data_IF_076918174021
#
_entry.id   IF_076918174021
#
_cell.length_a   1.000
_cell.length_b   1.000
_cell.length_c   1.000
_cell.angle_alpha   90.00
_cell.angle_beta   90.00
_cell.angle_gamma   90.00
#
_symmetry.space_group_name_H-M   'P 1'
#
loop_
_entity.id
_entity.type
_entity.pdbx_description
1 polymer ?
#
# COMPACT_ATOMS: atom_id res chain seq x y z
N UNK A 1 34.53 13.54 -9.43
CA UNK A 1 33.82 12.69 -9.27
C UNK A 1 33.79 12.59 -7.64
N UNK A 2 32.78 12.20 -6.58
CA UNK A 2 32.93 12.13 -5.54
C UNK A 2 32.35 10.51 -5.19
N UNK A 3 33.73 9.39 -5.10
CA UNK A 3 33.69 8.01 -4.72
C UNK A 3 32.41 7.66 -3.73
N UNK A 4 31.83 7.27 -4.11
CA UNK A 4 30.46 6.77 -2.99
C UNK A 4 31.28 5.69 -2.77
N UNK A 5 32.06 5.39 -1.63
CA UNK A 5 32.50 4.29 -0.60
C UNK A 5 30.61 3.77 -0.39
N UNK A 6 31.16 2.61 -1.26
CA UNK A 6 29.68 1.15 -0.95
C UNK A 6 30.45 0.45 0.17
N UNK A 7 29.70 0.76 1.41
CA UNK A 7 30.77 -0.13 2.45
C UNK A 7 30.70 -1.96 2.17
N UNK A 8 31.57 -2.24 2.16
CA UNK A 8 31.92 -3.83 1.94
C UNK A 8 30.99 -4.88 2.94
N UNK A 9 30.78 -4.50 3.94
CA UNK A 9 29.35 -5.02 5.03
C UNK A 9 28.58 -4.06 5.57
N UNK A 10 27.43 -4.76 5.48
CA UNK A 10 26.15 -3.88 5.81
C UNK A 10 25.64 -4.82 7.08
N UNK A 11 26.01 -3.78 8.39
CA UNK A 11 25.68 -4.09 9.90
C UNK A 11 24.04 -4.47 9.82
N UNK A 12 23.47 -5.27 9.95
CA UNK A 12 22.23 -5.87 10.05
C UNK A 12 21.93 -5.30 11.32
N UNK A 13 21.04 -4.51 11.59
CA UNK A 13 20.77 -3.87 13.12
C UNK A 13 19.16 -4.58 13.09
N UNK A 14 18.83 -5.29 14.09
CA UNK A 14 17.59 -5.94 14.79
C UNK A 14 16.64 -4.33 15.35
N UNK A 15 15.47 -4.33 15.53
CA UNK A 15 14.59 -3.19 16.05
C UNK A 15 14.27 -4.30 17.66
N UNK A 16 15.17 -3.76 18.90
CA UNK A 16 14.35 -4.35 19.90
C UNK A 16 12.86 -4.51 20.06
N UNK A 17 12.27 -5.59 20.18
CA UNK A 17 10.77 -6.17 20.62
C UNK A 17 10.65 -5.25 21.91
N UNK A 18 9.97 -3.94 21.83
CA UNK A 18 9.55 -3.16 23.08
C UNK A 18 8.00 -4.14 23.63
N UNK A 19 8.22 -4.94 24.71
CA UNK A 19 6.94 -4.96 24.94
C UNK A 19 5.91 -4.27 25.41
N UNK A 20 6.70 -2.92 25.90
CA UNK A 20 5.48 -1.88 26.12
C UNK A 20 4.64 -1.53 24.93
N UNK A 21 5.72 -1.13 23.51
CA UNK A 21 5.08 -0.90 22.79
C UNK A 21 4.31 -1.43 21.78
N UNK A 22 4.53 -2.81 21.98
CA UNK A 22 3.64 -4.35 21.56
C UNK A 22 2.42 -4.21 22.16
N UNK A 23 2.04 -3.64 23.48
CA UNK A 23 0.75 -3.71 24.46
C UNK A 23 0.21 -2.35 24.06
N UNK A 24 0.89 -1.53 24.11
CA UNK A 24 0.35 0.31 23.43
C UNK A 24 -0.41 0.26 22.25
N UNK A 25 0.02 -0.77 21.00
CA UNK A 25 -0.50 -0.83 19.78
C UNK A 25 -1.69 -2.04 20.00
N UNK A 26 -1.47 -2.87 21.01
CA UNK A 26 -2.86 -4.03 20.93
C UNK A 26 -4.06 -3.20 21.53
N UNK A 27 -3.59 -2.34 22.87
CA UNK A 27 -4.46 -1.56 23.17
C UNK A 27 -5.48 -0.59 22.51
N UNK A 28 -4.72 -0.22 21.64
CA UNK A 28 -5.37 1.08 20.26
C UNK A 28 -5.88 0.53 19.63
N UNK A 29 -5.76 -0.92 18.87
CA UNK A 29 -6.76 -1.89 18.21
C UNK A 29 -7.65 -2.20 19.02
N UNK A 30 -7.59 -2.79 20.15
CA UNK A 30 -9.48 -3.28 21.37
C UNK A 30 -9.49 -1.94 21.15
N UNK A 31 -9.07 -0.84 21.56
CA UNK A 31 -9.83 0.51 21.71
C UNK A 31 -10.97 0.93 20.46
N UNK A 32 -10.01 0.91 19.08
CA UNK A 32 -10.45 1.46 18.21
C UNK A 32 -11.46 0.18 17.62
N UNK A 33 -11.12 -1.17 17.80
CA UNK A 33 -12.55 -1.93 17.22
C UNK A 33 -13.74 -2.09 18.17
N UNK A 34 -13.64 -1.86 19.82
CA UNK A 34 -14.77 -1.44 20.63
C UNK A 34 -15.55 0.14 20.25
N UNK A 35 -14.78 1.06 19.80
CA UNK A 35 -15.52 1.99 19.48
C UNK A 35 -15.93 2.01 18.28
N UNK A 36 -15.65 1.62 17.53
CA UNK A 36 -16.51 1.03 16.05
C UNK A 36 -17.59 0.35 16.44
N UNK A 37 -17.65 -1.23 17.05
CA UNK A 37 -18.61 -1.98 17.56
C UNK A 37 -20.07 -0.76 17.97
N UNK A 38 -19.37 -0.32 18.85
CA UNK A 38 -20.47 0.65 19.62
C UNK A 38 -20.96 1.27 19.15
N UNK A 39 -20.49 2.16 17.68
CA UNK A 39 -20.63 3.41 16.70
C UNK A 39 -21.89 2.83 15.90
N UNK A 40 -21.25 1.25 15.20
CA UNK A 40 -21.89 0.59 14.79
C UNK A 40 -23.48 0.09 15.21
N UNK A 41 -23.40 0.30 16.56
CA UNK A 41 -24.75 0.05 17.07
C UNK A 41 -25.73 0.95 17.36
N UNK A 42 -25.66 2.48 17.45
CA UNK A 42 -25.78 3.49 17.59
C UNK A 42 -26.33 4.09 16.37
N UNK A 43 -25.56 4.06 15.20
CA UNK A 43 -25.45 4.68 13.76
C UNK A 43 -24.35 4.18 12.73
N UNK A 44 -25.26 3.16 12.46
CA UNK A 44 -24.28 2.04 11.19
C UNK A 44 -23.82 3.04 9.95
N UNK A 45 -24.80 4.02 9.70
CA UNK A 45 -24.01 4.77 8.48
C UNK A 45 -22.93 5.65 8.64
N UNK A 46 -23.03 6.21 9.99
CA UNK A 46 -22.08 7.03 10.42
C UNK A 46 -20.48 5.93 10.87
N UNK A 47 -20.68 5.42 11.43
CA UNK A 47 -19.92 4.10 11.43
C UNK A 47 -18.54 3.55 10.23
N UNK A 48 -19.79 3.37 9.22
CA UNK A 48 -19.33 3.04 8.27
C UNK A 48 -18.33 4.29 7.55
N UNK A 49 -19.07 5.17 7.06
CA UNK A 49 -18.27 6.32 6.26
C UNK A 49 -17.08 7.18 7.26
N UNK A 50 -17.11 7.03 8.45
CA UNK A 50 -15.89 6.88 9.21
C UNK A 50 -14.97 5.87 9.07
N UNK A 51 -14.93 4.73 8.52
CA UNK A 51 -14.54 3.46 8.09
C UNK A 51 -14.01 3.59 7.13
N UNK A 52 -14.38 4.13 6.24
CA UNK A 52 -14.27 4.62 4.85
C UNK A 52 -13.63 5.80 4.98
N UNK A 53 -13.58 6.94 5.40
CA UNK A 53 -12.59 7.79 5.76
C UNK A 53 -11.11 7.65 6.27
N UNK A 54 -11.26 6.86 7.52
CA UNK A 54 -9.91 6.22 7.79
C UNK A 54 -9.10 5.25 6.99
N UNK A 55 -9.63 4.15 6.25
CA UNK A 55 -9.09 3.64 5.05
C UNK A 55 -8.53 4.30 4.42
N UNK A 56 -9.18 5.35 3.17
CA UNK A 56 -9.04 5.99 2.55
C UNK A 56 -8.11 6.91 3.02
N UNK A 57 -7.83 7.57 3.89
CA UNK A 57 -6.25 8.07 4.63
C UNK A 57 -5.45 7.38 5.09
N UNK A 58 -5.39 6.43 5.57
CA UNK A 58 -4.04 5.61 5.81
C UNK A 58 -3.90 4.30 4.92
N UNK A 59 -4.48 4.79 3.75
CA UNK A 59 -4.05 4.05 2.11
C UNK A 59 -3.37 5.00 1.27
N UNK A 60 -3.68 6.30 1.81
CA UNK A 60 -3.36 7.42 0.81
C UNK A 60 -2.19 8.10 1.03
N UNK A 61 -2.04 7.88 2.38
CA UNK A 61 -0.60 8.10 3.20
C UNK A 61 0.14 7.21 2.54
N UNK A 62 0.22 6.24 2.56
CA UNK A 62 0.64 4.79 2.65
C UNK A 62 1.13 4.89 1.49
N UNK A 63 0.66 5.10 0.45
CA UNK A 63 0.69 5.45 -1.13
C UNK A 63 1.71 6.34 -1.39
N UNK A 64 1.12 7.71 -0.64
CA UNK A 64 2.12 9.03 -1.13
C UNK A 64 3.52 8.63 -0.41
N UNK A 65 3.35 7.63 0.82
CA UNK A 65 5.30 7.55 1.10
C UNK A 65 5.75 6.70 0.05
N UNK A 66 5.13 5.96 -0.50
CA UNK A 66 6.06 5.14 -1.08
C UNK A 66 5.80 5.99 -2.98
N UNK A 67 4.69 6.41 -3.12
CA UNK A 67 5.04 7.65 -4.19
C UNK A 67 6.06 8.63 -4.66
N UNK A 68 6.75 8.71 -3.15
CA UNK A 68 7.67 9.68 -2.87
C UNK A 68 8.73 9.06 -3.43
N UNK A 69 9.23 7.62 -2.72
CA UNK A 69 10.34 7.02 -2.98
C UNK A 69 10.52 6.58 -4.38
N UNK A 70 9.67 6.65 -5.05
CA UNK A 70 9.14 6.12 -6.49
C UNK A 70 9.70 7.58 -7.24
N UNK A 71 9.27 8.47 -6.87
CA UNK A 71 9.17 9.53 -7.59
C UNK A 71 10.72 10.25 -7.88
N UNK A 72 11.14 10.04 -6.66
CA UNK A 72 12.74 10.34 -6.60
C UNK A 72 13.59 9.22 -6.87
N UNK A 73 13.62 8.04 -7.32
CA UNK A 73 14.38 7.03 -7.91
C UNK A 73 14.33 7.32 -9.46
N UNK A 74 12.98 7.66 -10.14
CA UNK A 74 12.73 8.36 -11.18
C UNK A 74 13.89 9.50 -11.89
N UNK A 75 13.32 10.62 -10.88
CA UNK A 75 14.20 12.23 -11.18
C UNK A 75 15.90 11.61 -10.67
N UNK A 76 15.91 10.48 -10.48
CA UNK A 76 17.41 9.80 -9.42
C UNK A 76 17.91 10.98 -8.66
N UNK A 77 17.09 11.56 -7.86
CA UNK A 77 17.12 12.17 -7.11
C UNK A 77 18.45 11.75 -5.69
N UNK A 78 19.06 12.51 -5.39
CA UNK A 78 20.25 12.28 -3.97
C UNK A 78 20.14 12.13 -2.89
N UNK A 79 19.07 13.83 -2.70
CA UNK A 79 18.80 14.08 -1.36
C UNK A 79 18.27 13.07 -0.55
N UNK A 80 16.85 12.32 -1.11
CA UNK A 80 16.22 11.13 -0.67
C UNK A 80 16.97 9.62 0.07
N UNK A 81 18.11 10.05 0.24
CA UNK A 81 18.60 8.67 0.44
C UNK A 81 18.92 8.38 2.00
N UNK A 82 18.84 9.81 3.12
CA UNK A 82 18.21 8.84 4.23
C UNK A 82 16.72 8.61 4.66
N UNK A 83 15.64 9.29 3.64
CA UNK A 83 14.30 8.77 4.10
C UNK A 83 13.86 7.53 3.31
N UNK A 84 14.49 7.59 1.70
CA UNK A 84 14.29 6.12 0.89
C UNK A 84 13.33 4.84 1.35
N UNK A 85 14.10 4.35 2.73
CA UNK A 85 13.98 2.98 3.35
C UNK A 85 12.67 3.61 4.55
N UNK A 86 12.78 4.99 4.76
CA UNK A 86 11.46 4.75 5.65
C UNK A 86 9.74 5.52 4.59
N UNK A 87 10.10 5.92 3.55
CA UNK A 87 9.29 5.80 2.63
C UNK A 87 8.92 4.88 1.49
N UNK A 88 9.91 3.88 1.75
CA UNK A 88 10.00 2.28 1.40
C UNK A 88 8.92 1.16 2.40
N UNK A 89 8.96 1.77 4.01
CA UNK A 89 8.38 1.26 4.48
C UNK A 89 6.92 1.08 4.78
N UNK A 90 6.30 2.68 3.92
CA UNK A 90 4.88 2.49 4.05
C UNK A 90 4.06 1.44 3.31
N UNK A 91 4.69 0.78 2.51
CA UNK A 91 4.75 -0.72 1.83
C UNK A 91 3.51 -1.71 2.63
N UNK A 92 4.18 -1.66 3.64
CA UNK A 92 3.57 -2.62 4.70
C UNK A 92 2.50 -2.52 5.43
N UNK A 93 1.74 -1.62 4.85
CA UNK A 93 0.74 -1.73 5.21
C UNK A 93 -0.61 -2.09 4.40
N UNK A 94 -0.21 -1.90 2.88
CA UNK A 94 -0.92 -2.44 1.63
C UNK A 94 -1.69 -3.31 1.97
N UNK A 95 -0.87 -4.84 2.15
CA UNK A 95 -1.67 -6.40 2.50
C UNK A 95 -2.65 -5.98 3.24
N UNK A 96 -2.54 -5.17 4.33
CA UNK A 96 -3.71 -5.16 5.39
C UNK A 96 -4.53 -3.89 5.28
N UNK A 97 -4.45 -3.02 4.13
CA UNK A 97 -5.28 -2.19 3.46
C UNK A 97 -6.12 -3.01 2.39
N UNK A 98 -5.50 -3.85 1.84
CA UNK A 98 -6.56 -4.67 1.04
C UNK A 98 -7.76 -5.38 1.67
N UNK A 99 -6.80 -6.48 3.20
CA UNK A 99 -8.12 -6.77 3.51
C UNK A 99 -8.87 -6.03 4.13
N UNK A 100 -8.71 -4.81 5.02
CA UNK A 100 -9.61 -4.37 5.13
C UNK A 100 -10.88 -3.33 4.47
N UNK A 101 -10.34 -3.63 3.30
CA UNK A 101 -11.16 -3.28 1.91
C UNK A 101 -12.50 -4.29 1.92
N UNK A 102 -12.52 -5.41 2.16
CA UNK A 102 -13.06 -6.72 2.02
C UNK A 102 -14.59 -6.06 2.68
N UNK A 103 -14.71 -6.07 3.72
CA UNK A 103 -16.03 -5.42 4.58
C UNK A 103 -16.80 -4.38 3.95
N UNK A 104 -16.03 -3.54 3.63
CA UNK A 104 -16.75 -2.51 2.20
C UNK A 104 -17.09 -2.50 1.37
N UNK A 105 -16.63 -3.20 0.83
CA UNK A 105 -17.17 -4.24 -0.66
C UNK A 105 -18.37 -5.07 -0.26
N UNK A 106 -18.63 -5.38 0.82
CA UNK A 106 -19.62 -6.37 1.70
C UNK A 106 -20.83 -5.83 1.59
N UNK A 107 -20.85 -4.97 2.04
CA UNK A 107 -21.98 -3.94 2.60
C UNK A 107 -22.20 -2.86 2.17
N UNK A 108 -22.01 -2.73 1.03
CA UNK A 108 -22.00 -1.04 0.17
C UNK A 108 -23.27 -0.64 0.57
N UNK A 109 -24.49 -1.47 0.31
CA UNK A 109 -25.86 -1.24 0.30
C UNK A 109 -26.11 -0.50 1.48
N UNK A 110 -25.46 -0.35 2.42
CA UNK A 110 -25.55 0.53 4.16
C UNK A 110 -24.72 1.89 4.01
N UNK A 111 -24.38 2.54 2.60
CA UNK A 111 -23.46 3.82 3.12
C UNK A 111 -23.74 4.14 1.52
N UNK A 112 -24.33 3.68 0.23
CA UNK A 112 -24.13 4.52 -0.61
C UNK A 112 -25.46 5.02 -0.94
N UNK A 113 -25.42 6.16 -1.20
CA UNK A 113 -27.08 6.52 -1.65
C UNK A 113 -27.52 6.36 -2.70
N UNK A 114 -26.42 6.33 -3.85
CA UNK A 114 -26.54 6.26 -5.23
C UNK A 114 -27.36 4.96 -5.50
N UNK A 115 -27.73 3.65 -4.59
CA UNK A 115 -28.43 2.47 -4.55
C UNK A 115 -29.52 2.70 -4.71
N UNK A 116 -29.98 3.32 -3.43
CA UNK A 116 -31.79 3.70 -2.93
C UNK A 116 -31.81 4.67 -4.48
N UNK A 117 -31.16 5.95 -4.88
CA UNK A 117 -31.81 6.97 -5.87
C UNK A 117 -31.58 5.99 -7.45
N UNK A 118 -30.94 5.00 -7.35
CA UNK A 118 -31.07 4.70 -8.85
C UNK A 118 -32.67 3.87 -9.38
N UNK A 119 -33.67 3.78 -8.23
CA UNK A 119 -34.74 3.74 -8.63
C UNK A 119 -35.66 4.71 -9.26
N UNK A 120 -35.27 5.88 -8.68
CA UNK A 120 -36.16 7.21 -8.93
C UNK A 120 -35.57 8.38 -9.85
N UNK A 121 -34.36 8.32 -9.11
CA UNK A 121 -33.20 9.95 -10.17
C UNK A 121 -32.65 9.45 -11.28
N UNK A 122 -33.46 10.21 -12.45
CA UNK A 122 -32.76 9.93 -13.90
C UNK A 122 -31.04 10.12 -14.43
N UNK A 123 -30.73 11.08 -13.35
CA UNK A 123 -29.06 11.33 -13.34
C UNK A 123 -28.28 10.35 -12.35
N UNK A 124 -28.86 9.85 -12.08
CA UNK A 124 -27.89 8.71 -11.15
C UNK A 124 -28.03 7.13 -12.13
N UNK A 125 -29.42 7.26 -12.89
CA UNK A 125 -29.69 6.28 -13.81
C UNK A 125 -28.90 6.20 -14.96
N UNK A 126 -28.44 7.27 -15.69
CA UNK A 126 -27.75 7.64 -16.52
C UNK A 126 -26.39 7.38 -16.46
N UNK A 127 -25.95 7.23 -15.03
CA UNK A 127 -24.76 6.41 -14.78
C UNK A 127 -24.35 5.32 -14.34
N UNK A 128 -25.75 4.72 -14.44
CA UNK A 128 -25.60 2.89 -14.30
C UNK A 128 -24.86 2.21 -14.82
N UNK A 129 -24.20 2.61 -15.58
CA UNK A 129 -22.63 1.72 -16.57
C UNK A 129 -21.70 1.78 -15.40
N UNK A 130 -21.83 2.88 -15.54
CA UNK A 130 -20.15 3.29 -14.01
C UNK A 130 -20.69 2.63 -12.38
N UNK A 131 -21.99 3.18 -11.83
CA UNK A 131 -22.44 2.77 -10.77
C UNK A 131 -23.59 1.52 -10.63
N UNK A 132 -22.33 0.69 -10.35
CA UNK A 132 -23.08 -0.73 -10.27
C UNK A 132 -22.59 -1.28 -9.38
N UNK A 133 -22.82 -2.23 -8.41
CA UNK A 133 -21.80 -2.98 -7.27
C UNK A 133 -21.04 -3.83 -7.72
N UNK A 134 -21.43 -4.86 -8.90
CA UNK A 134 -20.41 -5.95 -9.70
C UNK A 134 -19.18 -5.25 -9.96
N UNK A 135 -19.36 -4.12 -10.91
CA UNK A 135 -18.66 -3.22 -11.50
C UNK A 135 -17.26 -2.91 -10.34
N UNK A 136 -18.24 -2.03 -9.30
CA UNK A 136 -17.47 -1.25 -8.27
C UNK A 136 -16.32 -2.38 -7.59
N UNK A 137 -17.06 -3.77 -7.45
CA UNK A 137 -16.16 -4.51 -6.76
C UNK A 137 -14.65 -5.10 -7.72
N UNK A 138 -15.43 -5.24 -8.69
CA UNK A 138 -14.71 -6.11 -9.36
C UNK A 138 -13.56 -4.80 -10.02
N UNK A 139 -13.87 -3.68 -10.32
CA UNK A 139 -12.46 -2.56 -10.50
C UNK A 139 -12.08 -2.27 -9.23
N UNK A 140 -12.40 -2.10 -8.02
CA UNK A 140 -11.59 -1.95 -7.12
C UNK A 140 -10.80 -3.14 -6.59
N UNK A 141 -11.34 -4.28 -6.60
CA UNK A 141 -10.20 -5.61 -6.07
C UNK A 141 -9.19 -5.72 -7.47
N UNK A 142 -9.60 -5.15 -8.59
CA UNK A 142 -8.37 -6.02 -9.61
C UNK A 142 -7.38 -4.24 -9.52
N UNK A 143 -7.96 -3.41 -9.88
CA UNK A 143 -7.24 -1.96 -9.27
C UNK A 143 -6.18 -2.35 -8.42
N UNK A 144 -6.71 -2.40 -7.14
CA UNK A 144 -5.74 -2.39 -5.67
C UNK A 144 -5.07 -3.17 -5.79
N UNK A 145 -5.45 -4.82 -6.19
CA UNK A 145 -4.52 -5.95 -6.14
C UNK A 145 -3.00 -5.74 -7.49
N UNK A 146 -3.43 -4.62 -8.54
CA UNK A 146 -2.50 -4.63 -9.11
C UNK A 146 -1.54 -3.71 -8.97
N UNK A 147 -2.15 -2.49 -8.04
CA UNK A 147 -1.80 -1.28 -7.67
C UNK A 147 -0.50 -1.98 -7.00
N UNK A 148 -1.53 -2.67 -5.64
CA UNK A 148 -0.40 -3.01 -4.62
C UNK A 148 0.57 -4.27 -4.75
N UNK A 149 0.03 -5.35 -5.73
CA UNK A 149 1.59 -6.07 -6.25
C UNK A 149 2.74 -5.18 -6.76
N UNK A 150 2.24 -4.22 -7.65
CA UNK A 150 3.81 -3.58 -8.19
C UNK A 150 3.98 -2.64 -6.90
N UNK A 151 3.66 -2.36 -6.33
CA UNK A 151 4.36 -1.51 -5.09
C UNK A 151 5.03 -2.41 -4.58
N UNK A 152 4.45 -3.27 -4.04
CA UNK A 152 5.57 -4.49 -3.36
C UNK A 152 6.59 -5.10 -3.66
N UNK A 153 6.60 -5.22 -5.21
CA UNK A 153 7.14 -6.06 -6.18
C UNK A 153 8.26 -4.77 -6.08
N UNK A 154 8.35 -3.70 -6.47
CA UNK A 154 9.14 -2.11 -6.69
C UNK A 154 9.88 -2.30 -5.19
N UNK A 155 9.52 -2.85 -4.35
CA UNK A 155 9.87 -2.44 -2.85
C UNK A 155 10.83 -4.00 -2.47
N UNK A 156 9.99 -4.81 -3.06
CA UNK A 156 10.92 -6.14 -3.14
C UNK A 156 12.55 -6.42 -3.78
N UNK A 157 12.45 -5.38 -5.14
CA UNK A 157 13.43 -5.31 -6.19
C UNK A 157 14.42 -4.44 -5.14
N UNK A 158 14.05 -3.36 -4.66
CA UNK A 158 14.84 -2.50 -4.09
C UNK A 158 15.57 -2.90 -2.89
N UNK A 159 15.04 -3.99 -2.18
CA UNK A 159 15.11 -5.18 -1.26
C UNK A 159 16.26 -5.92 -1.31
N UNK A 160 15.72 -6.10 -2.17
CA UNK A 160 16.73 -8.18 -2.68
C UNK A 160 18.22 -8.05 -2.43
N UNK A 161 18.89 -6.67 -2.80
CA UNK A 161 20.20 -6.46 -3.08
C UNK A 161 20.97 -6.97 -1.46
N UNK A 162 20.54 -6.00 -0.61
CA UNK A 162 20.45 -5.40 0.87
C UNK A 162 20.32 -7.18 1.28
N UNK A 163 19.31 -7.43 1.36
CA UNK A 163 18.68 -8.80 1.56
C UNK A 163 19.47 -10.23 1.94
N UNK A 164 20.39 -9.85 0.04
CA UNK A 164 21.17 -10.91 -0.41
C UNK A 164 22.37 -10.96 0.92
N UNK A 165 22.76 -9.61 0.37
CA UNK A 165 24.43 -9.73 1.25
C UNK A 165 24.21 -9.88 2.66
N UNK A 166 23.31 -9.61 3.15
CA UNK A 166 23.22 -9.56 4.83
C UNK A 166 23.10 -10.95 5.06
N UNK A 167 22.42 -11.98 4.20
CA UNK A 167 22.23 -13.49 4.15
C UNK A 167 23.18 -13.86 4.07
N UNK A 168 24.44 -13.52 2.97
CA UNK A 168 25.31 -14.09 3.06
C UNK A 168 26.47 -13.78 3.83
N UNK A 169 26.76 -12.77 4.33
CA UNK A 169 27.35 -12.29 6.14
C UNK A 169 26.97 -13.39 7.21
N UNK A 170 25.74 -13.28 7.38
CA UNK A 170 25.32 -14.27 8.75
C UNK A 170 25.63 -15.62 8.26
N UNK A 171 25.28 -16.15 6.88
CA UNK A 171 26.14 -17.26 6.50
C UNK A 171 27.77 -17.98 7.12
N UNK A 172 28.59 -16.37 6.74
CA UNK A 172 29.74 -16.66 7.05
C UNK A 172 30.21 -16.44 8.29
N UNK A 173 29.59 -15.71 9.04
CA UNK A 173 29.31 -15.62 10.38
C UNK A 173 28.74 -17.10 11.25
N UNK A 174 28.28 -17.83 10.76
CA UNK A 174 28.26 -19.23 11.34
C UNK A 174 26.16 -18.72 11.88
N UNK A 175 25.94 -17.92 11.68
CA UNK A 175 24.51 -17.79 11.92
C UNK A 175 23.25 -18.34 11.38
N UNK A 176 22.26 -18.88 11.88
CA UNK A 176 21.34 -18.73 11.30
C UNK A 176 20.29 -17.94 10.74
N UNK A 177 20.02 -17.55 9.51
CA UNK A 177 19.64 -16.51 9.03
C UNK A 177 18.09 -17.06 8.79
N UNK A 178 17.48 -15.57 8.83
CA UNK A 178 15.77 -16.25 8.95
C UNK A 178 14.81 -17.02 7.55
N UNK A 179 14.65 -17.83 7.96
CA UNK A 179 14.11 -18.34 6.78
C UNK A 179 13.35 -17.91 5.44
N UNK A 180 12.51 -16.89 6.32
CA UNK A 180 11.49 -15.46 4.98
C UNK A 180 13.00 -15.45 4.24
N UNK A 181 14.42 -14.63 4.71
CA UNK A 181 14.78 -13.79 3.93
C UNK A 181 15.93 -15.14 2.73
N UNK A 182 16.22 -16.45 3.40
CA UNK A 182 16.31 -17.08 2.72
C UNK A 182 15.47 -17.36 1.43
N UNK A 183 14.22 -17.42 1.71
CA UNK A 183 12.88 -17.68 0.77
C UNK A 183 12.98 -16.56 -0.66
N UNK A 184 13.32 -15.18 0.01
CA UNK A 184 13.50 -14.34 -0.71
C UNK A 184 14.20 -13.48 -1.12
N UNK A 185 15.64 -14.46 -0.89
CA UNK A 185 16.79 -14.58 -1.90
C UNK A 185 17.25 -15.50 -2.58
N UNK A 186 16.18 -16.54 -2.82
CA UNK A 186 16.59 -17.73 -3.79
C UNK A 186 17.19 -17.24 -5.15
N UNK A 187 17.84 -18.22 -5.46
CA UNK A 187 18.54 -17.52 -7.12
C UNK A 187 19.45 -16.54 -6.54
N UNK A 188 20.00 -16.37 -5.67
CA UNK A 188 20.88 -15.13 -5.41
C UNK A 188 22.50 -15.55 -6.36
N UNK A 189 22.84 -14.60 -7.35
CA UNK A 189 23.00 -14.63 -8.32
C UNK A 189 25.11 -13.93 -7.72
N UNK A 190 24.85 -13.40 -6.64
CA UNK A 190 25.79 -12.40 -6.33
C UNK A 190 25.17 -10.93 -6.28
N UNK A 191 26.37 -9.99 -5.33
CA UNK A 191 26.05 -9.01 -5.21
C UNK A 191 26.16 -7.52 -6.18
N UNK A 192 26.87 -7.93 -7.39
CA UNK A 192 26.72 -6.83 -8.77
C UNK A 192 26.07 -7.70 -9.59
N UNK A 193 25.47 -8.47 -9.82
CA UNK A 193 24.42 -9.09 -10.83
C UNK A 193 23.16 -8.76 -10.10
N UNK A 194 22.84 -8.99 -8.90
CA UNK A 194 21.66 -8.67 -8.33
C UNK A 194 20.96 -7.33 -8.26
N UNK A 195 22.10 -6.25 -8.05
CA UNK A 195 21.77 -5.06 -8.13
C UNK A 195 21.93 -4.40 -9.32
N UNK A 196 22.37 -4.93 -10.37
CA UNK A 196 22.28 -4.35 -11.78
C UNK A 196 20.40 -5.01 -12.13
N UNK A 197 20.31 -6.44 -11.94
CA UNK A 197 18.82 -6.56 -12.26
C UNK A 197 17.80 -5.82 -11.69
N UNK A 198 18.01 -5.53 -10.36
CA UNK A 198 17.42 -4.95 -9.75
C UNK A 198 16.99 -3.42 -9.75
N UNK A 199 18.05 -2.79 -10.57
CA UNK A 199 17.80 -1.46 -11.43
C UNK A 199 17.60 -1.58 -12.41
N UNK A 200 17.84 -2.20 -13.18
CA UNK A 200 17.08 -2.25 -14.55
C UNK A 200 15.85 -2.71 -14.18
N UNK A 201 15.41 -3.51 -14.00
CA UNK A 201 13.40 -3.93 -13.74
C UNK A 201 13.18 -2.52 -12.59
N UNK A 202 13.75 -2.13 -11.67
CA UNK A 202 13.28 -0.72 -10.81
C UNK A 202 12.90 0.17 -11.70
N UNK A 203 13.80 0.47 -12.99
CA UNK A 203 13.96 1.23 -13.98
C UNK A 203 12.43 1.58 -14.89
N UNK A 204 11.85 0.44 -15.02
CA UNK A 204 11.06 -0.15 -15.95
C UNK A 204 9.38 0.30 -14.92
N UNK A 205 9.71 -0.48 -14.01
CA UNK A 205 8.22 -0.37 -12.92
C UNK A 205 8.45 0.72 -12.64
N UNK A 206 9.01 1.41 -12.27
CA UNK A 206 8.35 3.20 -11.23
C UNK A 206 7.84 3.62 -12.08
N UNK A 207 7.57 4.21 -13.72
CA UNK A 207 7.19 4.69 -14.50
C UNK A 207 5.80 4.50 -15.03
N UNK A 208 5.74 2.73 -14.74
CA UNK A 208 4.77 1.99 -15.13
C UNK A 208 3.46 2.45 -13.66
N UNK A 209 4.76 2.12 -12.43
CA UNK A 209 3.80 2.19 -11.14
C UNK A 209 2.82 3.46 -11.09
N UNK A 210 3.64 5.12 -11.48
CA UNK A 210 2.93 6.23 -11.52
C UNK A 210 1.50 5.98 -12.46
N UNK A 211 1.82 5.51 -13.53
CA UNK A 211 0.36 5.57 -14.33
C UNK A 211 -0.49 4.47 -13.53
N UNK A 212 -0.21 3.54 -13.25
CA UNK A 212 -1.34 2.92 -12.59
C UNK A 212 -1.81 3.67 -11.21
N UNK A 213 -0.74 4.00 -10.64
CA UNK A 213 -1.03 4.77 -9.22
C UNK A 213 -2.25 5.96 -10.04
N UNK A 214 -2.20 6.62 -10.43
CA UNK A 214 -2.81 7.52 -10.89
C UNK A 214 -4.33 7.13 -11.49
N UNK A 215 -4.58 6.25 -12.49
CA UNK A 215 -5.56 5.78 -12.35
C UNK A 215 -6.04 4.98 -11.45
N UNK A 216 -5.75 4.48 -10.74
CA UNK A 216 -6.26 3.41 -9.61
C UNK A 216 -6.77 4.53 -8.56
N UNK A 217 -5.78 5.62 -7.93
CA UNK A 217 -6.16 6.43 -7.55
C UNK A 217 -7.36 7.55 -7.54
N UNK A 218 -7.76 7.43 -8.76
CA UNK A 218 -8.24 8.27 -9.50
C UNK A 218 -10.00 7.84 -9.44
N UNK A 219 -9.59 6.59 -9.99
CA UNK A 219 -10.72 5.82 -10.06
C UNK A 219 -11.51 5.30 -8.18
N UNK A 220 -10.86 5.34 -7.28
CA UNK A 220 -11.02 5.56 -5.68
C UNK A 220 -11.25 6.49 -5.63
N UNK A 221 -11.07 7.77 -6.07
CA UNK A 221 -11.35 8.89 -5.54
C UNK A 221 -13.09 9.31 -6.40
N UNK A 222 -13.65 8.58 -7.21
CA UNK A 222 -15.15 8.42 -7.83
C UNK A 222 -15.78 7.59 -6.88
N UNK A 223 -14.88 6.18 -6.81
CA UNK A 223 -15.84 5.59 -6.21
C UNK A 223 -15.95 5.24 -4.78
N UNK A 224 -15.34 6.21 -3.92
CA UNK A 224 -15.20 6.24 -2.64
C UNK A 224 -15.18 7.73 -2.11
N UNK A 225 -15.41 8.67 -2.87
CA UNK A 225 -15.60 9.89 -2.17
C UNK A 225 -16.70 10.68 -3.23
N UNK A 226 -16.57 10.40 -4.73
CA UNK A 226 -17.40 11.47 -5.64
C UNK A 226 -18.89 10.73 -5.55
N UNK A 227 -18.69 9.10 -5.32
CA UNK A 227 -19.97 8.49 -5.67
C UNK A 227 -21.00 9.02 -4.32
N UNK A 228 -20.50 9.09 -3.32
CA UNK A 228 -21.50 9.40 -2.17
C UNK A 228 -21.93 10.65 -2.10
N UNK A 229 -22.03 11.83 -3.23
CA UNK A 229 -22.78 12.94 -3.42
C UNK A 229 -23.01 12.63 -5.39
N UNK A 230 -23.95 11.61 -5.94
CA UNK A 230 -24.03 11.14 -7.24
C UNK A 230 -24.33 12.47 -7.99
N UNK A 231 -24.93 13.58 -7.55
CA UNK A 231 -25.27 14.81 -8.53
C UNK A 231 -24.23 15.69 -8.52
N UNK A 232 -23.04 15.27 -8.04
CA UNK A 232 -21.64 16.12 -7.97
C UNK A 232 -21.09 15.92 -9.30
N UNK A 233 -20.95 17.12 -10.26
CA UNK A 233 -20.30 17.03 -11.43
C UNK A 233 -18.93 18.02 -11.23
N UNK A 234 -17.79 16.94 -11.05
CA UNK A 234 -16.50 17.84 -11.00
C UNK A 234 -16.21 17.37 -12.60
N UNK A 235 -16.07 18.68 -13.45
CA UNK A 235 -14.96 19.24 -14.42
C UNK A 235 -13.79 19.32 -14.39
#
# INVERSE_FOLDING_TARGET
MAHIHVPDEISVRYLPRSRKANLLIGAFIVVGFLSFVLRLRQDPQAAWISYITNWLYFTSVSMGGLLLAIATWITKAKWNWSIRRISQSFVAFLPLSFLLMIPMLSLGESYFPWIEMMADDPVVQNKSAYLNMPFLVTRNLLGLALLFGVALYFVYLALRPDMGLSAQQMRTEGKTGEAWRAQLTRGWMGQEKEEVRSYKRMTVIAPAFVIIYAVVMTMLSYDWVMSLEPHWFST
#
